data_IF_295095671966
#
_entry.id   IF_295095671966
#
_cell.length_a   1.000
_cell.length_b   1.000
_cell.length_c   1.000
_cell.angle_alpha   90.00
_cell.angle_beta   90.00
_cell.angle_gamma   90.00
#
_symmetry.space_group_name_H-M   'P 1'
#
loop_
_entity.id
_entity.type
_entity.pdbx_description
1 polymer ?
#
# COMPACT_ATOMS: atom_id res chain seq x y z
N UNK A 1 19.25 19.53 -0.76
CA UNK A 1 18.68 17.86 -1.25
C UNK A 1 19.53 17.63 -2.82
N UNK A 2 19.75 16.53 -2.75
CA UNK A 2 20.78 15.60 -3.79
C UNK A 2 19.65 14.67 -4.02
N UNK A 3 19.66 14.28 -5.49
CA UNK A 3 18.93 12.92 -6.45
C UNK A 3 19.89 12.18 -6.45
N UNK A 4 19.94 10.55 -6.50
CA UNK A 4 20.99 9.72 -7.04
C UNK A 4 19.67 9.00 -8.17
N UNK A 5 19.90 9.63 -9.29
CA UNK A 5 19.28 8.59 -10.27
C UNK A 5 19.74 7.43 -10.53
N UNK A 6 20.47 6.46 -10.18
CA UNK A 6 21.24 4.68 -10.35
C UNK A 6 20.18 4.38 -9.38
N UNK A 7 19.89 4.82 -8.08
CA UNK A 7 19.31 4.30 -7.38
C UNK A 7 17.74 4.96 -6.91
N UNK A 8 16.97 6.04 -7.57
CA UNK A 8 15.76 6.71 -7.59
C UNK A 8 15.67 7.47 -6.65
N UNK A 9 16.56 7.59 -5.45
CA UNK A 9 16.66 8.03 -4.24
C UNK A 9 16.72 9.35 -3.93
N UNK A 10 15.97 10.37 -3.63
CA UNK A 10 16.29 11.56 -3.03
C UNK A 10 16.61 12.24 -1.57
N UNK A 11 17.62 12.58 -1.65
CA UNK A 11 17.92 13.18 0.00
C UNK A 11 17.53 14.60 -0.26
N UNK A 12 16.97 14.66 1.23
CA UNK A 12 16.27 16.03 1.44
C UNK A 12 17.19 15.79 3.25
N UNK A 13 17.61 17.24 3.56
CA UNK A 13 18.28 17.66 4.92
C UNK A 13 18.00 18.34 5.21
N UNK A 14 17.85 19.06 7.03
CA UNK A 14 17.49 20.32 7.10
C UNK A 14 18.95 20.49 8.43
N UNK A 15 19.01 21.15 9.23
CA UNK A 15 20.01 21.42 10.32
C UNK A 15 19.32 20.23 11.07
N UNK A 16 18.49 19.72 11.59
CA UNK A 16 18.58 18.69 12.71
C UNK A 16 17.78 17.21 11.97
N UNK A 17 17.50 16.60 10.43
CA UNK A 17 16.91 15.70 9.92
C UNK A 17 17.51 15.64 8.78
N UNK A 18 17.72 14.48 8.30
CA UNK A 18 18.06 13.85 6.79
C UNK A 18 16.48 12.91 6.45
N UNK A 19 16.17 13.13 5.15
CA UNK A 19 15.36 11.85 5.02
C UNK A 19 15.63 11.50 3.41
N UNK A 20 15.46 10.21 3.40
CA UNK A 20 15.58 9.75 2.05
C UNK A 20 13.99 9.24 1.71
N UNK A 21 13.92 9.87 0.50
CA UNK A 21 12.43 9.47 -0.34
C UNK A 21 12.46 9.08 -1.83
N UNK A 22 12.13 7.28 -1.93
CA UNK A 22 11.97 7.41 -3.36
C UNK A 22 10.72 7.77 -4.39
N UNK A 23 10.96 7.67 -5.36
CA UNK A 23 9.57 7.52 -5.95
C UNK A 23 8.62 7.00 -5.59
N UNK A 24 7.11 7.76 -5.28
CA UNK A 24 6.11 7.11 -5.74
C UNK A 24 5.34 7.31 -7.10
N UNK A 25 5.06 6.47 -7.52
CA UNK A 25 4.45 6.83 -9.03
C UNK A 25 4.97 7.56 -9.92
N UNK A 26 6.46 8.37 -10.04
CA UNK A 26 7.06 8.95 -10.77
C UNK A 26 6.85 10.68 -9.75
N UNK A 27 6.53 10.29 -8.96
CA UNK A 27 6.51 11.39 -7.77
C UNK A 27 6.96 11.12 -6.36
N UNK A 28 7.50 12.36 -5.92
CA UNK A 28 8.30 12.41 -4.85
C UNK A 28 7.54 13.17 -3.44
N UNK A 29 6.81 12.83 -2.66
CA UNK A 29 6.24 13.01 -1.81
C UNK A 29 7.53 13.83 -0.81
N UNK A 30 6.95 14.92 -0.72
CA UNK A 30 7.82 15.79 -0.26
C UNK A 30 7.60 16.86 1.03
N UNK A 31 6.04 17.11 1.15
CA UNK A 31 5.35 17.99 2.15
C UNK A 31 5.91 17.76 3.43
N UNK A 32 5.89 16.10 3.46
CA UNK A 32 6.49 15.19 4.93
C UNK A 32 7.84 15.06 5.25
N UNK A 33 8.35 15.38 4.35
CA UNK A 33 10.22 15.00 3.96
C UNK A 33 10.86 15.08 5.34
N UNK A 34 10.60 16.32 5.80
CA UNK A 34 11.32 17.14 6.84
C UNK A 34 10.77 16.99 8.38
N UNK A 35 9.31 16.39 7.95
CA UNK A 35 8.46 16.20 9.42
C UNK A 35 8.66 15.42 10.35
N UNK A 36 9.02 15.85 11.70
CA UNK A 36 9.20 14.63 12.75
C UNK A 36 8.18 13.68 12.92
N UNK A 37 8.62 12.38 13.23
CA UNK A 37 7.78 11.25 13.13
C UNK A 37 6.86 11.72 14.56
N UNK A 38 5.63 11.58 15.01
CA UNK A 38 4.76 11.61 16.04
C UNK A 38 4.12 10.14 16.32
N UNK A 39 4.54 9.48 17.57
CA UNK A 39 4.26 8.44 17.84
C UNK A 39 2.14 8.12 18.48
N UNK A 40 1.36 9.64 18.26
CA UNK A 40 -0.05 9.24 18.23
C UNK A 40 -0.28 10.33 16.54
N UNK A 41 0.09 11.38 16.57
CA UNK A 41 -0.07 12.27 15.56
C UNK A 41 0.68 12.05 13.97
N UNK A 42 -0.02 11.14 12.98
CA UNK A 42 0.74 10.84 11.85
C UNK A 42 0.60 12.02 10.60
N UNK A 43 1.30 12.24 9.72
CA UNK A 43 0.97 13.21 8.14
C UNK A 43 1.06 12.36 7.41
N UNK A 44 -0.15 11.21 6.81
CA UNK A 44 -0.47 10.59 5.37
C UNK A 44 -0.22 11.84 4.52
N UNK A 45 0.64 11.35 3.40
CA UNK A 45 0.82 12.47 2.50
C UNK A 45 0.74 11.70 0.93
N UNK A 46 -0.30 11.63 0.23
CA UNK A 46 -0.57 11.03 -1.01
C UNK A 46 -1.22 11.89 -2.36
N UNK A 47 -0.63 11.45 -3.40
CA UNK A 47 -0.67 12.13 -4.68
C UNK A 47 -2.03 12.58 -4.86
N UNK A 48 -2.73 13.74 -5.52
CA UNK A 48 -3.88 14.33 -5.79
C UNK A 48 -4.57 13.50 -6.59
N UNK A 49 -4.55 12.98 -7.23
CA UNK A 49 -5.14 12.38 -8.18
C UNK A 49 -5.62 10.24 -7.43
N UNK A 50 -4.66 9.90 -6.76
CA UNK A 50 -4.94 8.99 -5.60
C UNK A 50 -5.74 9.35 -4.43
N UNK A 51 -6.41 10.38 -3.94
CA UNK A 51 -6.68 11.18 -3.15
C UNK A 51 -8.58 11.34 -3.59
N UNK A 52 -8.40 12.45 -4.84
CA UNK A 52 -9.88 12.21 -5.19
C UNK A 52 -10.34 10.80 -5.60
N UNK A 53 -9.27 9.72 -6.64
CA UNK A 53 -9.86 8.60 -6.77
C UNK A 53 -10.43 8.11 -4.99
N UNK A 54 -9.92 8.05 -4.17
CA UNK A 54 -10.55 7.50 -2.94
C UNK A 54 -11.85 8.29 -2.48
N UNK A 55 -11.71 9.57 -2.86
CA UNK A 55 -12.85 10.17 -2.46
C UNK A 55 -14.13 9.67 -3.13
N UNK A 56 -13.89 9.68 -4.64
CA UNK A 56 -14.91 9.35 -5.57
C UNK A 56 -15.68 8.07 -5.00
N UNK A 57 -14.67 6.66 -4.74
CA UNK A 57 -15.33 5.40 -4.42
C UNK A 57 -15.69 5.26 -2.97
N UNK A 58 -15.10 6.54 -2.23
CA UNK A 58 -15.91 6.42 -1.25
C UNK A 58 -17.41 6.91 -0.86
N UNK A 59 -17.75 7.42 -1.86
CA UNK A 59 -18.92 8.46 -2.32
C UNK A 59 -19.70 8.05 -3.05
N UNK A 60 -19.56 7.07 -4.12
CA UNK A 60 -19.90 6.48 -5.32
C UNK A 60 -20.75 5.02 -4.83
N UNK A 61 -20.30 4.22 -4.22
CA UNK A 61 -20.69 2.67 -3.73
C UNK A 61 -21.40 2.88 -2.85
N UNK A 62 -22.90 2.31 -1.95
CA UNK A 62 -23.44 1.95 -1.28
C UNK A 62 -22.83 0.76 -0.28
N UNK A 63 -22.13 0.16 -0.47
CA UNK A 63 -21.31 -1.02 0.32
C UNK A 63 -19.87 0.08 0.72
N UNK A 64 -19.50 1.20 -0.15
CA UNK A 64 -18.45 2.01 0.80
C UNK A 64 -18.59 2.93 1.93
N UNK A 65 -20.30 3.28 1.70
CA UNK A 65 -20.90 4.27 2.61
C UNK A 65 -21.13 2.92 4.13
N UNK A 66 -21.86 1.95 3.52
CA UNK A 66 -21.50 0.99 5.04
C UNK A 66 -20.60 1.02 5.42
N UNK A 67 -19.47 0.58 5.05
CA UNK A 67 -17.97 0.55 5.81
C UNK A 67 -17.90 1.53 6.47
N UNK A 68 -17.68 3.17 5.93
CA UNK A 68 -17.43 4.15 6.70
C UNK A 68 -18.69 4.49 7.74
N UNK A 69 -19.69 4.23 7.99
CA UNK A 69 -20.43 4.16 9.03
C UNK A 69 -20.06 3.13 10.27
N UNK A 70 -19.35 2.12 9.47
CA UNK A 70 -18.88 1.42 10.84
C UNK A 70 -17.43 1.37 11.39
N UNK A 71 -16.68 2.07 10.61
CA UNK A 71 -15.81 2.80 11.21
C UNK A 71 -15.40 4.53 11.04
N UNK A 72 -15.91 4.98 12.77
CA UNK A 72 -15.72 6.26 13.08
C UNK A 72 -14.26 7.36 12.61
N UNK A 73 -13.23 6.59 12.54
CA UNK A 73 -11.91 7.36 12.72
C UNK A 73 -11.26 7.19 11.32
N UNK A 74 -12.08 6.33 10.02
CA UNK A 74 -12.32 6.16 8.57
C UNK A 74 -12.75 6.91 7.97
N UNK A 75 -13.74 6.92 8.41
CA UNK A 75 -15.19 8.55 7.97
C UNK A 75 -14.77 9.69 8.53
N UNK A 76 -13.83 9.55 9.52
CA UNK A 76 -13.04 11.08 10.05
C UNK A 76 -12.03 11.54 9.04
N UNK A 77 -11.14 10.50 8.38
CA UNK A 77 -9.97 10.77 7.78
C UNK A 77 -10.39 11.00 6.32
N UNK A 78 -11.81 10.10 5.85
CA UNK A 78 -12.34 10.76 4.63
C UNK A 78 -12.69 12.10 4.76
N UNK A 79 -13.55 12.78 5.74
CA UNK A 79 -13.81 13.83 5.45
C UNK A 79 -12.86 14.91 5.96
N UNK A 80 -11.46 14.58 6.26
CA UNK A 80 -10.35 15.75 6.41
C UNK A 80 -9.58 15.38 4.87
N UNK A 81 -9.64 14.25 4.25
CA UNK A 81 -8.94 13.87 2.82
C UNK A 81 -10.01 14.90 1.84
N UNK A 82 -11.30 15.14 2.15
CA UNK A 82 -12.45 15.92 1.68
C UNK A 82 -12.25 17.45 1.59
N UNK A 83 -11.68 18.13 2.84
CA UNK A 83 -11.31 19.23 2.96
C UNK A 83 -9.87 19.34 2.61
N UNK A 84 -8.73 18.75 2.38
CA UNK A 84 -8.03 18.54 1.97
C UNK A 84 -7.66 18.37 0.39
N UNK A 85 -8.60 17.99 -0.45
CA UNK A 85 -8.42 18.16 -2.05
C UNK A 85 -9.15 19.02 -2.39
N UNK A 86 -10.24 19.75 -1.75
CA UNK A 86 -11.11 20.90 -2.15
C UNK A 86 -10.02 22.53 -2.12
N UNK A 87 -8.93 22.36 -1.34
CA UNK A 87 -7.89 23.23 -0.99
C UNK A 87 -6.96 23.34 -2.65
N UNK A 88 -7.11 22.22 -3.10
CA UNK A 88 -6.23 22.17 -4.30
C UNK A 88 -6.28 23.12 -5.55
N UNK A 89 -5.20 23.66 -6.31
CA UNK A 89 -5.31 24.46 -7.44
C UNK A 89 -5.35 23.73 -8.17
N UNK A 90 -6.54 24.06 -9.39
CA UNK A 90 -6.03 23.51 -10.48
C UNK A 90 -4.54 23.67 -11.66
N UNK A 91 -4.02 22.33 -11.70
CA UNK A 91 -2.86 21.90 -12.57
C UNK A 91 -1.31 21.99 -11.82
N UNK A 92 -1.61 22.04 -10.61
CA UNK A 92 -0.23 21.70 -9.57
C UNK A 92 -0.59 19.74 -9.68
N UNK A 93 1.28 19.38 -10.14
CA UNK A 93 1.75 17.65 -9.45
C UNK A 93 1.71 17.61 -7.82
N UNK A 94 0.48 18.03 -7.26
CA UNK A 94 0.34 18.30 -6.24
C UNK A 94 0.22 17.18 -4.92
N UNK A 95 0.71 16.85 -3.71
CA UNK A 95 0.22 15.44 -2.81
C UNK A 95 -0.91 16.53 -2.24
N UNK A 96 -1.41 15.53 -0.84
CA UNK A 96 -2.45 16.21 0.08
C UNK A 96 -1.91 15.64 1.05
N UNK A 97 -1.83 16.01 2.14
CA UNK A 97 -1.36 15.70 3.47
C UNK A 97 -2.62 15.73 4.49
N UNK A 98 -2.70 14.76 5.40
CA UNK A 98 -4.28 14.12 6.17
C UNK A 98 -3.16 13.99 7.24
N UNK A 99 -3.55 15.02 8.57
CA UNK A 99 -3.12 14.61 10.05
C UNK A 99 -4.42 13.64 10.34
N UNK A 100 -3.69 12.73 11.01
CA UNK A 100 -4.57 11.73 11.90
C UNK A 100 -4.27 11.10 13.23
N UNK A 101 -4.95 10.86 14.13
CA UNK A 101 -4.29 9.59 15.00
C UNK A 101 -4.08 8.53 14.30
N UNK A 102 -2.97 7.97 13.95
CA UNK A 102 -2.38 6.71 13.31
C UNK A 102 -3.05 5.43 13.86
N UNK A 103 -2.42 5.64 15.12
CA UNK A 103 -3.35 4.27 16.03
C UNK A 103 -4.51 4.20 16.18
N UNK A 104 -5.38 5.16 16.50
CA UNK A 104 -6.59 4.59 16.46
C UNK A 104 -7.38 4.44 15.19
N UNK A 105 -6.98 5.10 13.71
CA UNK A 105 -7.11 4.82 12.37
C UNK A 105 -6.71 3.29 12.45
N UNK A 106 -5.51 2.87 12.61
CA UNK A 106 -4.64 1.65 12.17
C UNK A 106 -5.93 0.54 12.67
N UNK A 107 -6.16 1.05 14.30
CA UNK A 107 -7.07 -0.11 14.80
C UNK A 107 -8.06 -0.36 13.79
N UNK A 108 -8.94 0.59 13.07
CA UNK A 108 -10.47 0.31 12.62
C UNK A 108 -9.55 -0.28 11.11
N UNK A 109 -8.56 0.11 10.67
CA UNK A 109 -8.36 -0.64 9.27
C UNK A 109 -8.30 -1.86 9.34
N UNK A 110 -7.73 -2.36 10.57
CA UNK A 110 -7.14 -4.02 10.86
C UNK A 110 -8.64 -4.68 10.80
N UNK A 111 -8.96 -5.88 10.50
CA UNK A 111 -10.20 -6.77 10.19
C UNK A 111 -10.33 -6.78 11.59
N UNK A 112 -11.74 -6.31 12.33
CA UNK A 112 -12.04 -6.39 13.44
C UNK A 112 -12.84 -7.95 13.50
N UNK A 113 -12.28 -8.86 12.67
CA UNK A 113 -12.42 -10.22 13.23
C UNK A 113 -11.50 -11.08 12.83
N UNK A 114 -10.20 -11.63 14.69
CA UNK A 114 -10.08 -12.18 14.85
C UNK A 114 -10.75 -13.80 13.53
N UNK A 115 -9.47 -14.02 13.12
CA UNK A 115 -10.27 -15.10 12.10
C UNK A 115 -10.63 -16.43 12.67
N UNK A 116 -12.01 -16.96 13.05
CA UNK A 116 -12.40 -18.03 13.99
C UNK A 116 -11.32 -19.31 12.76
N UNK A 117 -10.79 -20.45 13.61
CA UNK A 117 -10.05 -21.24 13.39
C UNK A 117 -10.40 -22.01 11.77
N UNK A 118 -11.46 -21.59 10.96
CA UNK A 118 -12.28 -22.37 10.16
C UNK A 118 -13.08 -21.22 9.14
N UNK A 119 -12.35 -20.19 9.23
CA UNK A 119 -13.17 -19.37 8.06
C UNK A 119 -11.95 -19.33 6.93
N UNK A 120 -12.60 -20.17 5.47
CA UNK A 120 -12.62 -19.95 5.08
C UNK A 120 -12.43 -18.80 3.64
N UNK A 121 -13.59 -18.24 3.65
CA UNK A 121 -14.02 -17.35 3.09
C UNK A 121 -13.74 -15.42 3.69
N UNK A 122 -13.45 -15.00 2.13
CA UNK A 122 -13.01 -13.65 2.66
C UNK A 122 -14.34 -12.87 2.54
N UNK A 123 -13.50 -11.98 4.00
CA UNK A 123 -15.00 -10.86 4.05
C UNK A 123 -15.48 -10.08 3.18
N UNK A 124 -16.98 -10.08 2.74
CA UNK A 124 -17.71 -9.20 1.84
C UNK A 124 -17.14 -7.81 1.64
N UNK A 125 -16.50 -7.42 2.56
CA UNK A 125 -16.04 -6.24 2.88
C UNK A 125 -14.90 -6.00 1.84
N UNK A 126 -13.61 -7.09 2.19
CA UNK A 126 -12.55 -6.90 1.28
C UNK A 126 -13.17 -6.87 -0.42
N UNK A 127 -14.06 -7.53 -0.87
CA UNK A 127 -14.70 -7.51 -2.31
C UNK A 127 -14.99 -5.89 -2.70
N UNK A 128 -14.89 -4.69 -1.87
CA UNK A 128 -15.58 -3.64 -2.49
C UNK A 128 -14.73 -2.31 -2.43
N UNK A 129 -15.57 -1.73 -3.58
CA UNK A 129 -14.01 -0.94 -4.33
C UNK A 129 -13.32 -0.02 -3.37
N UNK A 130 -13.71 0.32 -2.15
CA UNK A 130 -12.86 1.18 -1.00
C UNK A 130 -11.48 -0.04 -0.25
N UNK A 131 -12.07 -0.66 -0.63
CA UNK A 131 -10.85 -1.77 0.45
C UNK A 131 -9.63 -1.60 -0.21
N UNK A 132 -9.06 -1.52 -1.52
CA UNK A 132 -7.67 -1.23 -2.20
C UNK A 132 -7.30 0.01 -1.15
N UNK A 133 -7.94 1.14 -1.00
CA UNK A 133 -7.38 2.73 -0.53
C UNK A 133 -7.33 2.13 0.97
N UNK A 134 -8.32 1.38 1.94
CA UNK A 134 -7.98 1.24 3.13
C UNK A 134 -7.15 0.51 3.29
N UNK A 135 -6.68 -0.59 2.51
CA UNK A 135 -4.91 -1.56 2.34
C UNK A 135 -4.47 -0.59 2.50
N UNK A 136 -3.90 0.03 1.45
CA UNK A 136 -2.68 0.98 1.47
C UNK A 136 -2.53 2.13 2.52
N UNK A 137 -3.62 2.35 2.93
CA UNK A 137 -3.77 3.75 3.66
C UNK A 137 -3.32 2.87 5.40
N UNK A 138 -3.43 1.87 5.39
CA UNK A 138 -3.23 1.03 6.60
C UNK A 138 -2.01 0.51 6.64
N UNK A 139 -1.15 0.40 5.65
CA UNK A 139 0.08 -0.18 5.08
C UNK A 139 1.04 1.24 5.61
N UNK A 140 0.73 2.54 4.96
CA UNK A 140 1.41 3.81 5.15
C UNK A 140 1.22 4.03 6.60
N UNK A 141 0.05 3.90 7.43
CA UNK A 141 -0.01 4.26 8.71
C UNK A 141 1.15 3.48 9.56
N UNK A 142 1.29 2.16 9.03
CA UNK A 142 2.36 1.07 9.64
C UNK A 142 3.50 1.67 9.70
N UNK A 143 3.90 1.78 8.42
CA UNK A 143 5.10 2.15 8.55
C UNK A 143 5.26 3.98 9.11
N UNK A 144 4.50 4.99 9.06
CA UNK A 144 4.38 5.79 9.63
C UNK A 144 4.84 6.11 11.23
N UNK A 145 4.44 5.26 11.83
CA UNK A 145 4.00 4.60 13.10
C UNK A 145 4.86 3.69 13.56
N UNK A 146 6.05 2.80 12.37
CA UNK A 146 7.30 2.24 13.30
C UNK A 146 8.21 2.48 12.10
N UNK A 147 8.56 4.24 12.20
CA UNK A 147 9.74 4.46 11.15
C UNK A 147 11.25 3.32 11.85
N UNK A 148 11.19 3.08 12.66
CA UNK A 148 12.74 2.03 12.87
C UNK A 148 12.99 1.13 12.34
N UNK A 149 11.33 0.17 11.87
CA UNK A 149 11.08 -1.10 11.83
C UNK A 149 10.20 -1.34 10.75
N UNK A 150 10.54 -0.35 9.66
CA UNK A 150 9.06 -0.55 8.53
C UNK A 150 8.62 -1.86 8.18
N UNK A 151 9.48 -2.77 8.25
CA UNK A 151 9.05 -4.22 7.70
C UNK A 151 9.85 -5.05 9.47
N UNK A 152 9.86 -4.49 10.51
CA UNK A 152 9.85 -5.63 11.25
C UNK A 152 8.87 -5.68 11.31
N UNK A 153 8.42 -7.05 11.44
CA UNK A 153 6.75 -7.71 11.71
C UNK A 153 7.15 -8.49 13.08
N UNK A 154 8.03 -7.94 14.37
CA UNK A 154 8.67 -8.58 15.28
C UNK A 154 6.96 -8.23 16.50
N UNK A 155 5.79 -7.17 16.09
CA UNK A 155 4.76 -7.22 16.98
C UNK A 155 3.66 -8.06 16.23
N UNK A 156 3.91 -9.03 15.10
CA UNK A 156 3.22 -10.06 14.40
C UNK A 156 3.64 -11.11 14.34
N UNK A 157 3.51 -12.54 15.51
CA UNK A 157 4.54 -13.18 15.35
C UNK A 157 3.98 -14.31 14.12
N UNK A 158 2.81 -14.40 13.41
CA UNK A 158 2.56 -14.48 11.95
C UNK A 158 2.82 -14.00 11.07
N UNK A 159 4.60 -13.91 11.00
CA UNK A 159 4.89 -13.89 9.57
C UNK A 159 6.07 -14.96 9.63
N UNK A 160 6.11 -15.76 10.61
CA UNK A 160 6.84 -17.11 10.23
C UNK A 160 5.87 -18.16 9.19
N UNK A 161 6.04 -17.40 8.18
CA UNK A 161 5.49 -17.91 6.87
C UNK A 161 4.25 -17.52 6.23
N UNK A 162 4.47 -17.25 5.35
CA UNK A 162 3.87 -15.88 4.07
C UNK A 162 2.64 -16.07 4.04
N UNK A 163 1.72 -15.07 4.82
CA UNK A 163 0.60 -14.54 5.28
C UNK A 163 -0.20 -14.16 3.80
N UNK A 164 -1.33 -14.59 3.53
CA UNK A 164 -2.37 -14.04 2.98
C UNK A 164 -2.52 -12.76 2.75
N UNK A 165 -2.82 -12.11 3.77
CA UNK A 165 -2.70 -10.65 4.14
C UNK A 165 -1.86 -9.35 3.63
N UNK A 166 -0.61 -9.77 4.02
CA UNK A 166 0.47 -9.15 3.44
C UNK A 166 0.85 -9.00 1.57
N UNK A 167 -0.33 -10.03 1.25
CA UNK A 167 0.32 -10.25 -0.37
C UNK A 167 -0.86 -9.51 -1.27
N UNK A 168 -1.90 -8.87 -0.39
CA UNK A 168 -2.95 -8.14 -0.46
C UNK A 168 -2.37 -6.33 -1.54
N UNK A 169 -1.01 -6.30 -0.42
CA UNK A 169 -0.44 -5.27 -0.97
C UNK A 169 0.73 -5.52 -2.35
N UNK A 170 0.79 -4.78 -2.92
CA UNK A 170 1.13 -4.89 -4.48
C UNK A 170 2.68 -4.76 -4.27
N UNK A 171 3.13 -3.22 -3.44
CA UNK A 171 4.30 -3.34 -3.17
C UNK A 171 4.97 -4.33 -2.31
N UNK A 172 3.99 -5.56 -1.26
CA UNK A 172 5.05 -6.59 -1.06
C UNK A 172 4.96 -7.83 -2.01
N UNK A 173 4.37 -7.71 -2.96
CA UNK A 173 4.31 -8.68 -3.90
C UNK A 173 4.88 -8.14 -4.88
N UNK A 174 5.35 -7.37 -5.31
CA UNK A 174 6.49 -7.02 -6.08
C UNK A 174 7.94 -7.07 -5.47
N UNK A 175 8.41 -6.97 -4.09
CA UNK A 175 9.73 -7.40 -3.66
C UNK A 175 9.41 -8.87 -3.21
N UNK A 176 8.18 -9.91 -3.84
CA UNK A 176 8.82 -11.03 -4.02
C UNK A 176 9.88 -11.54 -5.14
N UNK A 177 9.86 -10.61 -5.96
CA UNK A 177 10.16 -11.23 -7.84
C UNK A 177 11.88 -10.84 -7.44
N UNK A 178 12.20 -10.45 -6.46
CA UNK A 178 13.91 -10.46 -6.50
C UNK A 178 14.63 -11.21 -7.23
N UNK A 179 14.25 -12.56 -7.10
CA UNK A 179 15.05 -13.97 -8.09
C UNK A 179 14.00 -14.41 -8.75
N UNK A 180 12.86 -12.90 -10.07
CA UNK A 180 12.73 -13.56 -10.73
C UNK A 180 13.29 -13.60 -12.05
N UNK A 181 12.87 -15.51 -13.24
CA UNK A 181 13.84 -15.69 -13.78
C UNK A 181 13.60 -14.71 -15.39
N UNK A 182 12.67 -14.02 -15.65
CA UNK A 182 11.99 -13.62 -16.86
C UNK A 182 11.76 -12.02 -16.64
N UNK A 183 13.16 -11.23 -16.42
CA UNK A 183 13.22 -10.49 -16.44
C UNK A 183 13.52 -9.25 -18.15
N UNK A 184 13.28 -9.95 -19.18
CA UNK A 184 12.87 -9.87 -20.45
C UNK A 184 12.26 -10.20 -21.05
N UNK A 185 10.90 -11.08 -20.69
CA UNK A 185 9.50 -11.29 -20.67
C UNK A 185 9.00 -9.60 -20.24
N UNK A 186 8.45 -8.99 -21.69
CA UNK A 186 7.86 -7.67 -22.22
C UNK A 186 6.62 -7.54 -21.52
N UNK A 187 5.85 -9.15 -21.18
CA UNK A 187 4.55 -8.51 -20.56
C UNK A 187 4.34 -9.22 -18.57
N UNK A 188 5.55 -10.39 -18.41
CA UNK A 188 5.83 -10.89 -17.12
C UNK A 188 6.76 -10.00 -16.49
N UNK A 189 6.78 -8.48 -16.23
CA UNK A 189 7.91 -8.16 -15.20
C UNK A 189 7.21 -7.74 -13.79
N UNK A 190 8.04 -7.35 -13.06
CA UNK A 190 7.62 -7.74 -11.66
C UNK A 190 6.54 -6.58 -11.22
N UNK A 191 6.75 -5.10 -12.04
CA UNK A 191 5.81 -4.22 -11.32
C UNK A 191 3.86 -5.26 -12.01
N UNK A 192 4.00 -5.59 -13.46
CA UNK A 192 2.75 -5.83 -14.02
C UNK A 192 2.51 -7.49 -12.69
N UNK A 193 3.54 -7.87 -13.21
CA UNK A 193 2.33 -9.31 -12.17
C UNK A 193 2.25 -9.32 -10.78
N UNK A 194 3.09 -8.09 -10.05
CA UNK A 194 2.50 -7.88 -8.60
C UNK A 194 1.00 -7.25 -8.59
N UNK A 195 0.90 -6.19 -9.87
CA UNK A 195 -0.45 -4.82 -10.21
C UNK A 195 -1.54 -6.64 -11.05
N UNK A 196 -1.01 -7.40 -11.35
CA UNK A 196 -2.34 -8.56 -11.68
C UNK A 196 -2.76 -9.24 -10.56
N UNK A 197 -1.76 -8.90 -9.39
CA UNK A 197 -1.97 -10.03 -8.23
C UNK A 197 -1.23 -11.31 -7.95
N UNK A 198 -0.23 -11.19 -8.69
CA UNK A 198 1.15 -12.09 -8.06
C UNK A 198 1.62 -12.21 -7.64
N UNK A 199 2.32 -13.11 -6.50
CA UNK A 199 3.44 -13.20 -5.68
C UNK A 199 4.57 -14.09 -6.30
N UNK A 200 5.93 -13.68 -5.96
CA UNK A 200 6.82 -15.11 -7.08
C UNK A 200 6.90 -16.01 -5.42
N UNK A 201 6.77 -17.42 -5.54
CA UNK A 201 7.16 -18.27 -4.16
C UNK A 201 7.69 -19.27 -5.40
N UNK A 202 8.87 -19.28 -5.23
CA UNK A 202 9.86 -20.16 -5.92
C UNK A 202 9.80 -21.01 -4.86
N UNK A 203 9.55 -22.78 -5.43
CA UNK A 203 10.31 -23.83 -4.18
C UNK A 203 11.45 -24.19 -4.91
N UNK A 204 12.31 -23.09 -5.29
CA UNK A 204 13.73 -23.79 -5.97
C UNK A 204 14.28 -22.19 -6.51
N UNK A 205 15.66 -21.92 -6.19
CA UNK A 205 16.01 -20.80 -7.52
C UNK A 205 16.06 -20.92 -8.86
N UNK A 206 15.73 -20.06 -9.55
CA UNK A 206 15.07 -20.62 -10.86
C UNK A 206 13.70 -20.73 -11.22
N UNK A 207 13.19 -21.27 -10.70
CA UNK A 207 11.79 -21.36 -10.34
C UNK A 207 10.45 -20.01 -11.12
N UNK A 208 9.97 -19.98 -11.62
CA UNK A 208 9.03 -18.68 -11.96
C UNK A 208 8.04 -19.15 -11.27
N UNK A 209 7.22 -20.19 -10.54
CA UNK A 209 5.92 -19.92 -9.81
C UNK A 209 5.53 -18.55 -8.90
N UNK A 210 4.45 -18.93 -9.61
CA UNK A 210 3.99 -17.55 -8.49
C UNK A 210 2.83 -17.60 -8.33
N UNK A 211 1.70 -17.02 -7.45
CA UNK A 211 0.34 -17.40 -6.64
C UNK A 211 -0.11 -15.79 -6.90
N UNK A 212 -1.39 -16.09 -6.95
CA UNK A 212 -2.59 -14.93 -6.93
C UNK A 212 -2.73 -14.73 -5.32
N UNK A 213 -2.91 -13.58 -4.90
CA UNK A 213 -3.33 -13.25 -3.46
C UNK A 213 -4.73 -13.16 -3.02
N UNK A 214 -5.27 -13.55 -4.67
CA UNK A 214 -7.02 -12.95 -4.06
C UNK A 214 -7.63 -14.94 -4.40
N UNK A 215 -7.22 -15.49 -5.35
CA UNK A 215 -8.00 -16.55 -6.19
C UNK A 215 -7.07 -17.80 -5.94
N UNK A 216 -5.84 -17.27 -5.56
CA UNK A 216 -4.74 -18.16 -4.75
C UNK A 216 -4.90 -19.46 -6.13
N UNK A 217 -4.57 -18.97 -7.37
CA UNK A 217 -3.97 -19.72 -8.51
C UNK A 217 -2.65 -19.68 -8.57
N UNK A 218 -2.26 -20.90 -8.97
CA UNK A 218 -0.52 -21.23 -8.89
C UNK A 218 -0.23 -21.43 -10.93
N UNK A 219 0.55 -20.39 -10.80
CA UNK A 219 0.85 -20.16 -12.20
C UNK A 219 2.20 -20.73 -12.33
N UNK A 220 2.47 -21.83 -12.99
CA UNK A 220 4.18 -22.01 -13.58
C UNK A 220 4.55 -22.22 -15.16
N UNK A 221 5.87 -22.39 -15.32
CA UNK A 221 5.87 -22.20 -16.86
C UNK A 221 5.62 -21.24 -17.78
N UNK A 222 6.18 -19.72 -17.26
CA UNK A 222 5.91 -18.51 -18.18
C UNK A 222 6.22 -18.61 -19.27
N UNK A 223 6.07 -18.30 -20.10
CA UNK A 223 6.03 -17.58 -21.88
C UNK A 223 6.21 -16.57 -21.85
N UNK A 224 7.22 -15.89 -22.92
CA UNK A 224 7.71 -14.50 -23.64
C UNK A 224 6.59 -14.18 -23.82
N UNK A 225 5.26 -15.04 -24.47
CA UNK A 225 4.23 -14.33 -24.88
C UNK A 225 2.80 -14.31 -24.03
N UNK A 226 3.31 -14.62 -22.81
CA UNK A 226 2.05 -15.03 -21.72
C UNK A 226 1.92 -13.40 -21.41
N UNK A 227 0.65 -13.04 -20.68
CA UNK A 227 -0.03 -11.44 -20.09
C UNK A 227 -0.68 -11.86 -18.74
N UNK A 228 -0.28 -11.53 -17.70
CA UNK A 228 -0.40 -11.23 -16.47
C UNK A 228 -2.14 -11.54 -16.17
N UNK A 229 -2.81 -10.74 -16.73
CA UNK A 229 -4.31 -10.21 -16.86
C UNK A 229 -4.82 -11.47 -17.94
#
# INVERSE_FOLDING_TARGET
MVYNKHIGTLAIADSKMLCLRRDYSDTFLLKTALKRPSPKIVSVEMPSEEAVNFLQVATSDPDSERILRDRPQLHKFISKLRAAVSRLHVNSLESVVVETNGKELLEELCCAQTPRENQTEVPAEWMTFIWPYVSILGERLRLLLNPEHPYSFDYSPEWKGLNKETMASEAARKLTFEHWPHMDYRWALPAQMAEAGFYHQPNRSGEDRVLCFACFLCLVCWEPSDEPW
#
